data_IF_051231357751
#
_entry.id   IF_051231357751
#
_cell.length_a   1.000
_cell.length_b   1.000
_cell.length_c   1.000
_cell.angle_alpha   90.00
_cell.angle_beta   90.00
_cell.angle_gamma   90.00
#
_symmetry.space_group_name_H-M   'P 1'
#
loop_
_entity.id
_entity.type
_entity.pdbx_description
1 polymer ?
#
# COMPACT_ATOMS: atom_id res chain seq x y z
N UNK A 1 14.59 -2.67 -22.18
CA UNK A 1 13.41 -3.42 -22.67
C UNK A 1 13.33 -4.48 -23.74
N UNK A 2 14.13 -3.94 -24.52
CA UNK A 2 14.63 -5.05 -25.81
C UNK A 2 15.19 -6.46 -25.58
N UNK A 3 15.98 -6.53 -24.58
CA UNK A 3 16.55 -7.89 -23.46
C UNK A 3 15.42 -8.83 -22.78
N UNK A 4 14.64 -7.73 -22.43
CA UNK A 4 13.63 -8.21 -21.60
C UNK A 4 12.60 -9.42 -22.59
N UNK A 5 12.40 -8.72 -23.50
CA UNK A 5 11.33 -8.89 -24.76
C UNK A 5 12.53 -9.96 -25.46
N UNK A 6 13.41 -10.62 -25.19
CA UNK A 6 14.16 -11.34 -25.55
C UNK A 6 14.50 -10.95 -27.34
N UNK A 7 14.88 -9.44 -27.38
CA UNK A 7 15.55 -9.27 -28.41
C UNK A 7 16.61 -8.84 -28.46
N UNK A 8 16.93 -8.39 -29.34
CA UNK A 8 18.68 -8.08 -29.43
C UNK A 8 18.66 -6.21 -29.21
N UNK A 9 19.89 -5.77 -28.83
CA UNK A 9 19.41 -4.61 -28.18
C UNK A 9 19.38 -3.32 -29.63
N UNK A 10 19.80 -3.45 -30.66
CA UNK A 10 19.64 -2.70 -31.84
C UNK A 10 18.58 -2.73 -32.53
N UNK A 11 17.10 -3.42 -31.96
CA UNK A 11 15.85 -3.27 -32.64
C UNK A 11 15.61 -2.18 -32.54
N UNK A 12 14.40 -2.11 -33.87
CA UNK A 12 14.25 -0.30 -34.48
C UNK A 12 13.01 -0.67 -33.08
N UNK A 13 12.74 0.91 -32.29
CA UNK A 13 11.80 1.62 -32.21
C UNK A 13 10.41 1.05 -31.76
N UNK A 14 9.99 1.08 -32.87
CA UNK A 14 8.61 0.87 -33.71
C UNK A 14 8.57 -0.73 -33.48
N UNK A 15 9.40 -1.66 -33.89
CA UNK A 15 9.50 -3.44 -33.45
C UNK A 15 9.48 -3.49 -32.23
N UNK A 16 10.31 -2.55 -30.98
CA UNK A 16 10.18 -2.61 -29.72
C UNK A 16 8.40 -2.77 -29.10
N UNK A 17 8.02 -1.03 -29.89
CA UNK A 17 6.97 -0.81 -29.41
C UNK A 17 5.51 -2.02 -29.22
N UNK A 18 5.89 -2.11 -30.61
CA UNK A 18 4.55 -3.66 -31.41
C UNK A 18 4.75 -4.44 -30.47
N UNK A 19 5.79 -5.02 -30.28
CA UNK A 19 6.56 -6.46 -29.29
C UNK A 19 5.78 -6.14 -27.87
N UNK A 20 6.07 -4.72 -27.41
CA UNK A 20 5.58 -4.63 -25.70
C UNK A 20 3.93 -4.26 -25.90
N UNK A 21 3.40 -3.53 -26.92
CA UNK A 21 2.13 -4.03 -27.19
C UNK A 21 1.59 -4.69 -27.35
N UNK A 22 1.83 -5.94 -27.73
CA UNK A 22 1.02 -7.61 -27.81
C UNK A 22 1.15 -7.87 -26.27
N UNK A 23 2.39 -7.41 -25.54
CA UNK A 23 2.79 -8.13 -24.14
C UNK A 23 1.69 -7.45 -23.17
N UNK A 24 1.32 -6.28 -22.86
CA UNK A 24 0.19 -5.80 -22.56
C UNK A 24 -1.19 -5.30 -23.23
N UNK A 25 -1.12 -6.14 -23.86
CA UNK A 25 -2.84 -6.05 -24.53
C UNK A 25 -3.20 -5.51 -25.43
N UNK A 26 -2.38 -4.90 -26.07
CA UNK A 26 -2.37 -4.24 -27.87
C UNK A 26 -2.37 -2.76 -27.86
N UNK A 27 -1.85 -2.48 -28.84
CA UNK A 27 -1.70 -0.33 -29.43
C UNK A 27 -2.13 0.65 -28.61
N UNK A 28 -3.56 -0.10 -28.28
CA UNK A 28 -4.75 0.71 -27.76
C UNK A 28 -4.92 0.81 -26.54
N UNK A 29 -4.74 -0.26 -25.18
CA UNK A 29 -4.91 -0.63 -24.36
C UNK A 29 -3.95 0.24 -23.08
N UNK A 30 -4.79 0.34 -21.90
CA UNK A 30 -4.48 1.27 -20.43
C UNK A 30 -2.82 0.77 -20.55
N UNK A 31 -2.38 -0.36 -20.57
CA UNK A 31 -0.74 -0.63 -20.53
C UNK A 31 0.26 -0.22 -21.71
N UNK A 32 -0.56 -0.39 -22.73
CA UNK A 32 0.64 0.68 -23.74
C UNK A 32 0.34 2.13 -23.10
N UNK A 33 -0.33 2.17 -23.32
CA UNK A 33 -0.63 4.01 -22.57
C UNK A 33 0.09 4.32 -21.37
N UNK A 34 -0.09 3.37 -20.04
CA UNK A 34 1.22 3.82 -19.04
C UNK A 34 2.71 3.64 -19.38
N UNK A 35 2.97 2.52 -20.34
CA UNK A 35 4.23 2.53 -20.62
C UNK A 35 5.09 3.91 -20.96
N UNK A 36 3.72 4.57 -22.06
CA UNK A 36 4.33 5.93 -22.68
C UNK A 36 4.21 7.02 -21.87
N UNK A 37 2.85 6.74 -20.86
CA UNK A 37 3.40 7.92 -19.71
C UNK A 37 4.54 7.90 -19.02
N UNK A 38 4.49 6.77 -18.56
CA UNK A 38 5.98 6.25 -17.72
C UNK A 38 7.10 6.96 -18.37
N UNK A 39 7.37 7.33 -19.36
CA UNK A 39 8.49 7.39 -20.42
C UNK A 39 9.42 6.41 -20.51
N UNK A 40 8.64 4.94 -20.53
CA UNK A 40 9.78 3.84 -20.75
C UNK A 40 10.60 3.73 -22.59
N UNK A 41 9.43 4.19 -23.08
CA UNK A 41 9.83 4.56 -24.51
C UNK A 41 10.79 6.32 -24.82
N UNK A 42 11.07 6.90 -23.72
CA UNK A 42 11.98 8.14 -24.08
C UNK A 42 13.36 7.45 -24.47
N UNK A 43 14.05 8.18 -24.90
CA UNK A 43 15.50 8.85 -25.19
C UNK A 43 16.14 8.63 -24.12
N UNK A 44 15.89 9.11 -22.67
CA UNK A 44 15.95 8.99 -21.04
C UNK A 44 17.06 7.79 -21.12
N UNK A 45 18.47 7.84 -20.75
CA UNK A 45 19.25 6.53 -20.65
C UNK A 45 18.91 6.06 -18.98
N UNK A 46 18.73 4.94 -19.28
CA UNK A 46 17.78 4.00 -17.89
C UNK A 46 19.25 3.96 -17.00
N UNK A 47 19.51 4.39 -15.71
CA UNK A 47 19.89 4.68 -14.52
C UNK A 47 20.31 2.73 -14.29
N UNK A 48 20.90 1.96 -14.64
CA UNK A 48 21.35 0.52 -14.75
C UNK A 48 21.28 -0.29 -13.24
N UNK A 49 20.67 -0.91 -12.88
CA UNK A 49 20.95 -1.63 -11.56
C UNK A 49 21.15 -3.00 -11.83
N UNK A 50 21.62 -3.89 -12.15
CA UNK A 50 21.61 -5.51 -11.96
C UNK A 50 20.89 -5.71 -12.82
N UNK A 51 20.06 -5.85 -12.47
CA UNK A 51 18.72 -6.31 -13.17
C UNK A 51 17.70 -5.55 -13.80
N UNK A 52 16.91 -5.97 -14.77
CA UNK A 52 15.16 -5.20 -14.98
C UNK A 52 14.63 -4.21 -13.83
N UNK A 53 13.83 -5.13 -12.96
CA UNK A 53 13.47 -5.04 -12.37
C UNK A 53 14.06 -3.94 -11.32
N UNK A 54 15.30 -4.14 -10.64
CA UNK A 54 16.30 -3.67 -10.09
C UNK A 54 16.27 -1.93 -10.53
N UNK A 55 16.36 -2.14 -11.80
CA UNK A 55 16.51 -0.74 -12.52
C UNK A 55 15.26 -0.47 -12.57
N UNK A 56 13.82 -0.94 -12.89
CA UNK A 56 12.69 -0.03 -12.94
C UNK A 56 12.15 0.57 -11.65
N UNK A 57 12.60 -0.14 -10.49
CA UNK A 57 12.08 0.12 -8.96
C UNK A 57 12.66 1.36 -8.92
N UNK A 58 13.84 1.86 -8.81
CA UNK A 58 14.31 3.06 -8.61
C UNK A 58 13.67 4.41 -9.02
N UNK A 59 13.67 4.09 -10.60
CA UNK A 59 13.08 4.97 -11.62
C UNK A 59 11.62 4.87 -11.66
N UNK A 60 10.61 4.22 -11.34
CA UNK A 60 9.22 4.36 -10.53
C UNK A 60 9.41 5.08 -9.20
N UNK A 61 10.06 4.74 -8.75
CA UNK A 61 10.00 5.57 -7.03
C UNK A 61 10.47 6.95 -7.53
N UNK A 62 11.40 7.65 -8.43
CA UNK A 62 11.46 8.52 -8.48
C UNK A 62 10.37 9.56 -9.21
N UNK A 63 9.68 8.94 -10.29
CA UNK A 63 8.98 9.74 -11.28
C UNK A 63 7.48 9.38 -10.49
N UNK A 64 6.67 8.34 -10.05
CA UNK A 64 5.89 8.58 -8.89
C UNK A 64 5.74 8.66 -7.50
N UNK A 65 6.93 9.49 -7.23
CA UNK A 65 6.82 9.93 -5.98
C UNK A 65 6.26 11.13 -5.75
N UNK A 66 5.18 11.34 -3.83
CA UNK A 66 4.48 12.30 -4.10
C UNK A 66 5.47 13.46 -3.88
N UNK A 67 4.65 14.55 -4.38
CA UNK A 67 5.02 15.79 -4.69
C UNK A 67 4.32 17.19 -3.41
N UNK A 68 5.31 17.91 -3.40
CA UNK A 68 4.68 18.43 -2.41
C UNK A 68 3.46 18.90 -2.04
N UNK A 69 2.63 19.48 -1.24
CA UNK A 69 1.59 19.33 -0.68
C UNK A 69 0.60 18.52 -1.54
N UNK A 70 0.81 17.00 -2.08
CA UNK A 70 0.00 15.80 -1.96
C UNK A 70 -0.16 14.90 -0.73
N UNK A 71 -1.48 14.27 -0.65
CA UNK A 71 -1.81 13.80 0.17
C UNK A 71 -1.61 12.28 -0.01
N UNK A 72 -0.91 11.33 0.71
CA UNK A 72 -1.56 9.47 0.67
C UNK A 72 -2.63 9.41 1.25
N UNK A 73 -2.93 8.02 1.34
CA UNK A 73 -4.43 7.90 1.82
C UNK A 73 -4.28 6.44 2.28
N UNK A 74 -4.84 5.91 3.28
CA UNK A 74 -4.94 4.57 4.01
C UNK A 74 -6.18 4.49 4.19
N UNK A 75 -6.76 3.23 2.87
CA UNK A 75 -7.81 2.85 3.56
C UNK A 75 -8.37 1.13 4.24
N UNK A 76 -8.50 0.88 5.44
CA UNK A 76 -8.41 -0.28 5.71
C UNK A 76 -10.28 -0.65 6.12
N UNK A 77 -10.59 -2.05 5.34
CA UNK A 77 -11.87 -2.31 6.02
C UNK A 77 -11.76 -3.98 6.07
N UNK A 78 -12.53 -3.91 7.17
CA UNK A 78 -13.15 -5.54 7.45
C UNK A 78 -14.74 -5.53 7.23
N UNK A 79 -15.17 -6.60 6.86
CA UNK A 79 -16.52 -7.29 6.16
C UNK A 79 -16.84 -8.31 6.63
N UNK A 80 -17.37 -8.43 7.58
CA UNK A 80 -17.78 -9.78 8.30
C UNK A 80 -19.31 -10.47 8.35
N UNK A 81 -19.12 -11.22 7.88
CA UNK A 81 -20.34 -12.23 7.97
C UNK A 81 -20.80 -12.81 9.63
N UNK A 82 -22.11 -12.26 10.38
CA UNK A 82 -21.70 -13.09 11.32
C UNK A 82 -23.04 -13.22 11.29
N UNK A 83 -23.34 -14.97 12.34
CA UNK A 83 -24.96 -15.74 12.52
C UNK A 83 -24.86 -15.13 13.88
N UNK A 84 -25.62 -14.90 13.78
CA UNK A 84 -26.17 -14.78 15.96
C UNK A 84 -26.95 -16.00 16.65
N UNK A 85 -26.92 -16.39 17.32
CA UNK A 85 -27.05 -17.28 18.33
C UNK A 85 -29.07 -17.00 17.81
N UNK A 86 -29.04 -16.13 17.65
CA UNK A 86 -31.21 -16.15 17.20
C UNK A 86 -31.19 -17.22 15.92
N UNK A 87 -30.33 -17.14 14.84
CA UNK A 87 -30.44 -17.68 13.82
C UNK A 87 -30.00 -16.27 12.88
N UNK A 88 -30.61 -15.29 12.67
CA UNK A 88 -30.62 -14.31 12.20
C UNK A 88 -28.99 -13.83 12.01
N UNK A 89 -28.87 -13.08 10.38
CA UNK A 89 -27.54 -12.95 9.94
C UNK A 89 -27.56 -11.25 9.67
N UNK A 90 -26.09 -10.89 10.41
CA UNK A 90 -25.61 -9.90 10.31
C UNK A 90 -24.25 -9.66 9.62
N UNK A 91 -24.01 -8.08 8.97
CA UNK A 91 -22.63 -7.87 8.37
C UNK A 91 -22.42 -6.70 8.77
N UNK A 92 -21.10 -7.05 9.24
CA UNK A 92 -20.25 -5.89 9.87
C UNK A 92 -19.18 -5.26 9.20
N UNK A 93 -19.09 -3.96 9.02
CA UNK A 93 -18.24 -3.62 8.04
C UNK A 93 -17.31 -2.26 9.09
N UNK A 94 -16.46 -2.34 9.28
CA UNK A 94 -15.02 -1.74 10.08
C UNK A 94 -14.52 -1.16 9.51
N UNK A 95 -14.06 0.36 9.38
CA UNK A 95 -13.45 1.03 8.18
C UNK A 95 -12.41 2.02 9.29
N UNK A 96 -11.36 1.73 8.62
CA UNK A 96 -10.39 3.23 8.75
C UNK A 96 -10.33 4.05 7.64
N UNK A 97 -10.26 5.29 6.88
CA UNK A 97 -9.62 6.23 6.24
C UNK A 97 -8.99 7.10 7.39
N UNK A 98 -7.65 7.24 6.55
CA UNK A 98 -7.01 8.40 7.04
C UNK A 98 -6.46 9.29 5.94
N UNK A 99 -5.97 10.26 6.44
CA UNK A 99 -5.48 10.94 5.29
C UNK A 99 -4.23 11.68 5.59
N UNK A 100 -3.04 11.51 4.69
CA UNK A 100 -1.82 12.71 5.27
C UNK A 100 -1.75 13.71 5.18
N UNK A 101 -1.26 14.25 5.95
CA UNK A 101 -1.08 15.74 6.79
C UNK A 101 -0.35 16.68 5.80
N UNK A 102 -0.40 17.25 4.31
CA UNK A 102 0.47 18.17 3.38
C UNK A 102 1.69 18.78 4.18
N UNK A 103 1.94 19.17 5.07
CA UNK A 103 2.61 19.67 6.46
C UNK A 103 3.27 18.98 7.42
N UNK A 104 2.77 17.73 7.57
CA UNK A 104 2.97 16.16 8.42
C UNK A 104 3.72 15.47 8.38
N UNK A 105 2.59 14.70 8.92
CA UNK A 105 2.84 12.68 8.59
C UNK A 105 2.08 12.76 7.15
N UNK A 106 2.45 11.41 6.68
CA UNK A 106 1.76 10.85 5.66
C UNK A 106 0.72 9.86 6.75
N UNK A 107 -0.69 9.68 5.72
CA UNK A 107 -1.23 8.60 6.78
C UNK A 107 -0.93 7.49 6.90
N UNK A 108 -0.01 6.69 6.14
CA UNK A 108 0.85 5.41 6.63
C UNK A 108 1.62 5.93 7.29
N UNK A 109 3.23 6.95 7.40
CA UNK A 109 3.60 6.93 8.84
C UNK A 109 3.04 6.81 10.06
N UNK A 110 2.07 8.08 9.88
CA UNK A 110 0.99 7.79 11.46
C UNK A 110 0.72 6.38 11.72
N UNK A 111 0.03 5.34 10.65
CA UNK A 111 -0.55 4.31 11.32
C UNK A 111 0.29 3.29 11.53
N UNK A 112 0.89 3.53 10.84
CA UNK A 112 2.41 2.55 11.40
C UNK A 112 2.97 2.81 12.50
N UNK A 113 3.84 4.21 12.75
CA UNK A 113 4.77 4.37 13.48
C UNK A 113 4.12 5.12 15.08
N UNK A 114 2.39 5.29 14.85
CA UNK A 114 2.14 5.60 16.15
C UNK A 114 1.58 4.33 16.77
N UNK A 115 1.54 3.56 15.63
CA UNK A 115 0.94 2.20 16.57
C UNK A 115 2.05 1.21 17.23
N UNK A 116 3.73 1.47 16.33
CA UNK A 116 4.67 0.89 16.80
C UNK A 116 4.96 1.97 18.64
N UNK A 117 4.99 3.40 18.32
CA UNK A 117 5.52 4.13 19.77
C UNK A 117 4.39 3.87 20.67
N UNK A 118 3.33 3.64 19.94
CA UNK A 118 1.85 2.68 21.82
C UNK A 118 2.15 1.60 21.75
N UNK A 119 2.36 0.22 21.70
CA UNK A 119 3.02 -0.77 21.70
C UNK A 119 4.24 -0.59 22.71
N UNK A 120 5.09 0.07 21.74
CA UNK A 120 6.61 0.32 22.91
C UNK A 120 6.76 0.77 24.00
N UNK A 121 6.09 1.79 24.00
CA UNK A 121 5.72 2.82 25.08
C UNK A 121 4.79 1.43 26.66
N UNK A 122 3.94 0.58 26.02
CA UNK A 122 2.74 -0.53 27.01
C UNK A 122 4.14 -1.48 27.20
N UNK A 123 4.91 -1.73 26.11
CA UNK A 123 5.68 -2.46 26.93
C UNK A 123 6.92 -2.08 28.06
N UNK A 124 7.75 -0.59 27.68
CA UNK A 124 8.33 0.58 28.89
C UNK A 124 7.39 -0.04 29.95
N UNK A 125 6.22 0.68 30.18
CA UNK A 125 5.73 0.75 30.91
C UNK A 125 5.05 -0.43 32.02
N UNK A 126 5.94 -1.85 31.46
CA UNK A 126 5.48 -3.06 31.91
C UNK A 126 3.80 -3.47 32.24
N UNK A 127 2.97 -3.18 31.11
CA UNK A 127 1.13 -3.44 30.63
C UNK A 127 1.68 -4.82 29.73
N UNK A 128 2.48 -5.01 28.92
CA UNK A 128 2.93 -6.27 28.40
C UNK A 128 4.12 -6.97 29.32
N UNK A 129 3.53 -7.47 29.61
CA UNK A 129 4.03 -8.64 30.64
C UNK A 129 4.61 -9.99 30.30
N UNK A 130 4.23 -10.63 29.23
CA UNK A 130 4.34 -11.74 28.59
C UNK A 130 5.69 -12.12 27.89
N UNK A 131 6.09 -12.73 28.28
CA UNK A 131 7.72 -12.46 27.46
C UNK A 131 7.60 -13.53 25.88
N UNK A 132 8.18 -13.60 25.20
CA UNK A 132 8.59 -14.45 23.92
C UNK A 132 8.37 -13.50 22.67
N UNK A 133 8.07 -14.32 21.48
CA UNK A 133 7.83 -13.72 20.27
C UNK A 133 6.37 -13.33 20.47
N UNK A 134 5.80 -12.33 20.39
CA UNK A 134 4.08 -11.95 20.95
C UNK A 134 3.71 -11.47 19.32
N UNK A 135 2.35 -11.59 19.19
CA UNK A 135 1.58 -11.19 18.24
C UNK A 135 0.12 -10.36 19.00
N UNK A 136 -0.16 -9.19 18.81
CA UNK A 136 -1.19 -8.20 19.18
C UNK A 136 -2.57 -8.77 18.81
N UNK A 137 -3.09 -10.02 19.44
CA UNK A 137 -3.99 -10.64 18.96
C UNK A 137 -4.82 -10.82 20.10
N UNK A 138 -4.08 -10.50 21.65
CA UNK A 138 -5.39 -10.57 22.86
C UNK A 138 -5.38 -9.75 23.21
N UNK A 139 -6.41 -9.75 23.93
CA UNK A 139 -7.58 -8.58 24.44
C UNK A 139 -6.87 -7.61 25.64
N UNK A 140 -5.61 -8.37 25.86
CA UNK A 140 -5.02 -7.39 27.02
C UNK A 140 -3.74 -6.54 25.81
N UNK A 141 -3.43 -6.75 24.77
CA UNK A 141 -2.76 -6.08 24.43
C UNK A 141 -3.39 -5.15 22.90
N UNK A 142 -4.22 -5.59 22.45
CA UNK A 142 -5.35 -4.39 21.43
C UNK A 142 -5.79 -3.86 22.06
N UNK A 143 -7.14 -4.05 22.79
CA UNK A 143 -7.83 -2.90 23.61
C UNK A 143 -7.05 -1.89 24.26
N UNK A 144 -6.04 -2.13 25.03
CA UNK A 144 -5.78 -0.63 25.09
C UNK A 144 -4.69 0.02 24.17
N UNK A 145 -3.75 -0.57 23.45
CA UNK A 145 -3.39 0.18 22.13
C UNK A 145 -4.45 0.80 21.21
N UNK A 146 -5.74 0.06 20.49
CA UNK A 146 -7.06 0.47 19.87
C UNK A 146 -7.25 1.75 20.90
N UNK A 147 -7.02 2.09 21.80
CA UNK A 147 -7.44 3.06 22.56
C UNK A 147 -6.85 4.27 22.76
N UNK A 148 -5.38 4.14 23.00
CA UNK A 148 -4.41 5.06 22.55
C UNK A 148 -4.04 5.60 21.36
N UNK A 149 -4.50 4.74 20.34
CA UNK A 149 -4.42 4.97 18.86
C UNK A 149 -5.73 5.78 18.29
N UNK A 150 -6.63 5.44 18.70
CA UNK A 150 -8.25 6.35 18.86
C UNK A 150 -7.80 8.22 19.60
N UNK A 151 -7.09 8.27 20.86
CA UNK A 151 -7.01 9.37 21.09
C UNK A 151 -5.41 10.13 20.29
N UNK A 152 -5.11 9.17 19.61
CA UNK A 152 -4.12 9.77 18.07
C UNK A 152 -4.47 10.19 16.96
N UNK A 153 -6.13 9.96 16.68
CA UNK A 153 -6.97 9.95 15.81
C UNK A 153 -6.69 8.89 15.04
N UNK A 154 -6.42 7.94 15.21
CA UNK A 154 -6.35 6.54 14.81
C UNK A 154 -7.65 5.71 15.17
N UNK A 155 -9.14 5.60 14.71
CA UNK A 155 -9.90 4.86 14.88
C UNK A 155 -10.67 4.75 13.79
N UNK A 156 -11.40 3.32 14.25
CA UNK A 156 -12.32 2.79 13.15
C UNK A 156 -13.68 2.89 13.34
N UNK A 157 -14.41 3.28 12.49
CA UNK A 157 -15.99 3.49 12.17
C UNK A 157 -16.76 2.03 11.76
N UNK A 158 -18.19 1.54 12.52
CA UNK A 158 -18.44 0.49 12.69
C UNK A 158 -20.22 0.88 11.97
N UNK A 159 -19.98 0.08 11.09
CA UNK A 159 -21.65 0.14 10.72
C UNK A 159 -21.75 -1.39 10.73
N UNK A 160 -23.28 -1.72 11.12
CA UNK A 160 -24.22 -3.39 11.60
C UNK A 160 -25.57 -3.20 10.46
N UNK A 161 -25.28 -4.09 9.45
CA UNK A 161 -26.22 -4.02 8.67
C UNK A 161 -27.05 -5.53 8.70
N UNK A 162 -28.39 -5.40 9.28
CA UNK A 162 -29.11 -7.39 8.90
C UNK A 162 -29.06 -7.49 7.64
N UNK A 163 -28.99 -9.30 7.47
CA UNK A 163 -29.04 -9.78 6.26
C UNK A 163 -30.55 -10.21 6.32
#
# INVERSE_FOLDING_TARGET
MASLLNQRQDIFPDSLRNIAAEKVGGVNSAGMKALQELGLFSDNVADRHGNALDTLAPYLAKILAFNENERDLVVLNHDIGVRLQSGSSERHRISIVAYGEPNGFSAMARTVGYTCAVVSNMVLQGEIQKAGVLRPVTKEIYRPALKRLADLGIHATKIVTQL
#
